data_IF_580827392509
#
_entry.id   IF_580827392509
#
_cell.length_a   1.000
_cell.length_b   1.000
_cell.length_c   1.000
_cell.angle_alpha   90.00
_cell.angle_beta   90.00
_cell.angle_gamma   90.00
#
_symmetry.space_group_name_H-M   'P 1'
#
loop_
_entity.id
_entity.type
_entity.pdbx_description
1 polymer ?
#
# COMPACT_ATOMS: atom_id res chain seq x y z
N UNK A 1 -29.40 -11.61 36.41
CA UNK A 1 -29.45 -11.12 34.51
C UNK A 1 -28.54 -12.14 33.92
N UNK A 2 -28.99 -13.31 32.97
CA UNK A 2 -28.63 -14.52 32.47
C UNK A 2 -28.05 -13.92 31.72
N UNK A 3 -26.77 -15.09 31.60
CA UNK A 3 -25.01 -14.05 30.89
C UNK A 3 -25.71 -15.02 29.18
N UNK A 4 -25.65 -14.48 27.99
CA UNK A 4 -25.59 -15.00 27.00
C UNK A 4 -24.58 -15.70 26.90
N UNK A 5 -24.17 -16.53 26.29
CA UNK A 5 -23.11 -17.47 25.95
C UNK A 5 -22.59 -16.51 24.68
N UNK A 6 -21.17 -16.40 24.80
CA UNK A 6 -20.28 -16.07 24.06
C UNK A 6 -19.88 -17.06 23.05
N UNK A 7 -20.87 -16.91 22.08
CA UNK A 7 -20.58 -18.02 20.57
C UNK A 7 -19.05 -17.70 19.75
N UNK A 8 -18.27 -18.06 20.55
CA UNK A 8 -17.18 -17.75 19.87
C UNK A 8 -16.66 -18.64 17.80
N UNK A 9 -18.03 -18.94 17.96
CA UNK A 9 -17.92 -20.15 16.37
C UNK A 9 -18.56 -19.42 15.43
N UNK A 10 -18.28 -18.19 15.06
CA UNK A 10 -18.12 -17.55 13.67
C UNK A 10 -16.97 -16.85 13.66
N UNK A 11 -15.98 -17.38 13.17
CA UNK A 11 -14.62 -16.23 13.04
C UNK A 11 -13.63 -17.22 11.99
N UNK A 12 -14.15 -16.79 11.11
CA UNK A 12 -13.85 -17.35 9.82
C UNK A 12 -14.53 -17.59 8.47
N UNK A 13 -15.82 -17.27 8.55
CA UNK A 13 -16.64 -17.14 7.48
C UNK A 13 -16.46 -15.37 7.07
N UNK A 14 -16.11 -15.18 6.07
CA UNK A 14 -16.17 -13.93 4.94
C UNK A 14 -18.01 -13.87 4.93
N UNK A 15 -18.17 -12.71 5.56
CA UNK A 15 -19.53 -11.68 4.81
C UNK A 15 -19.27 -12.16 3.23
N UNK A 16 -19.28 -12.58 2.65
CA UNK A 16 -19.96 -12.40 0.95
C UNK A 16 -20.61 -11.26 1.19
N UNK A 17 -20.23 -10.11 0.92
CA UNK A 17 -21.49 -9.07 0.60
C UNK A 17 -22.56 -9.43 0.09
N UNK A 18 -23.76 -9.64 0.95
CA UNK A 18 -25.23 -10.29 0.46
C UNK A 18 -25.11 -9.60 -0.61
N UNK A 19 -25.32 -9.72 -1.53
CA UNK A 19 -25.84 -9.10 -3.23
C UNK A 19 -24.93 -9.37 -4.20
N UNK A 20 -23.73 -8.99 -4.26
CA UNK A 20 -23.19 -9.30 -5.24
C UNK A 20 -23.27 -10.61 -5.91
N UNK A 21 -23.55 -10.48 -7.45
CA UNK A 21 -23.69 -11.08 -8.44
C UNK A 21 -22.23 -12.34 -8.84
N UNK A 22 -22.78 -13.41 -8.30
CA UNK A 22 -21.70 -14.57 -9.01
C UNK A 22 -21.27 -13.85 -10.29
N UNK A 23 -22.12 -13.61 -11.47
CA UNK A 23 -22.28 -13.33 -13.14
C UNK A 23 -21.48 -11.98 -13.27
N UNK A 24 -21.31 -10.91 -12.23
CA UNK A 24 -19.81 -10.04 -12.28
C UNK A 24 -18.67 -10.18 -11.45
N UNK A 25 -18.64 -11.10 -10.64
CA UNK A 25 -17.33 -11.78 -10.46
C UNK A 25 -16.64 -12.50 -11.38
N UNK A 26 -17.54 -13.66 -11.71
CA UNK A 26 -17.21 -14.02 -12.84
C UNK A 26 -16.73 -13.33 -14.13
N UNK A 27 -17.03 -11.95 -14.66
CA UNK A 27 -17.08 -11.41 -15.62
C UNK A 27 -15.90 -10.70 -15.61
N UNK A 28 -15.62 -10.02 -14.17
CA UNK A 28 -14.76 -9.52 -13.84
C UNK A 28 -13.21 -10.21 -13.36
N UNK A 29 -13.44 -11.78 -13.34
CA UNK A 29 -12.05 -12.65 -13.83
C UNK A 29 -11.95 -12.89 -15.20
N UNK A 30 -12.57 -12.85 -15.83
CA UNK A 30 -12.98 -12.68 -17.38
C UNK A 30 -12.43 -11.66 -18.27
N UNK A 31 -12.50 -10.84 -17.65
CA UNK A 31 -11.55 -9.74 -18.35
C UNK A 31 -10.15 -9.61 -17.60
N UNK A 32 -9.83 -9.65 -16.53
CA UNK A 32 -8.18 -9.86 -16.33
C UNK A 32 -7.55 -11.26 -16.96
N UNK A 33 -8.44 -12.20 -16.75
CA UNK A 33 -7.76 -13.32 -18.18
C UNK A 33 -7.08 -12.54 -19.09
N UNK A 34 -8.50 -11.78 -20.00
CA UNK A 34 -8.29 -11.47 -21.45
C UNK A 34 -7.01 -10.57 -21.43
N UNK A 35 -6.67 -9.43 -20.19
CA UNK A 35 -5.95 -8.70 -20.06
C UNK A 35 -4.28 -9.56 -20.04
N UNK A 36 -4.16 -10.31 -19.14
CA UNK A 36 -2.80 -11.14 -18.94
C UNK A 36 -2.73 -12.21 -20.21
N UNK A 37 -3.48 -12.57 -20.72
CA UNK A 37 -3.52 -12.83 -22.11
C UNK A 37 -2.76 -11.85 -23.31
N UNK A 38 -3.51 -11.05 -23.49
CA UNK A 38 -2.65 -9.86 -24.54
C UNK A 38 -1.72 -9.47 -24.12
N UNK A 39 -1.07 -9.09 -22.81
CA UNK A 39 0.01 -9.20 -21.95
C UNK A 39 0.96 -9.96 -22.97
N UNK A 40 1.10 -11.52 -22.62
CA UNK A 40 2.05 -12.27 -23.05
C UNK A 40 1.67 -12.52 -24.34
N UNK A 41 1.17 -12.24 -24.84
CA UNK A 41 1.10 -12.01 -26.61
C UNK A 41 2.12 -10.71 -26.96
N UNK A 42 2.05 -9.72 -26.49
CA UNK A 42 2.42 -8.63 -26.60
C UNK A 42 4.13 -9.05 -26.13
N UNK A 43 4.13 -9.69 -24.88
CA UNK A 43 5.47 -9.94 -24.66
C UNK A 43 6.35 -10.77 -25.85
N UNK A 44 5.44 -11.68 -26.68
CA UNK A 44 6.23 -12.60 -27.48
C UNK A 44 6.51 -11.81 -28.55
N UNK A 45 5.99 -10.96 -29.09
CA UNK A 45 6.21 -9.92 -30.07
C UNK A 45 7.56 -9.42 -30.36
N UNK A 46 8.15 -9.94 -30.96
CA UNK A 46 9.52 -9.13 -31.30
C UNK A 46 9.51 -7.58 -31.50
N UNK A 47 8.40 -7.22 -31.49
CA UNK A 47 8.21 -5.48 -31.49
C UNK A 47 8.02 -5.27 -30.29
N UNK A 48 8.24 -6.20 -29.38
CA UNK A 48 8.28 -5.50 -27.83
C UNK A 48 9.25 -4.10 -27.12
N UNK A 49 10.34 -4.32 -28.07
CA UNK A 49 11.45 -3.06 -27.71
C UNK A 49 11.42 -2.09 -28.35
N UNK A 50 10.52 -1.98 -29.41
CA UNK A 50 10.27 -0.49 -30.21
C UNK A 50 9.70 -0.09 -29.33
N UNK A 51 10.05 1.51 -29.34
CA UNK A 51 8.84 2.48 -28.21
C UNK A 51 7.18 2.83 -28.36
N UNK A 52 6.80 2.03 -29.68
CA UNK A 52 5.19 1.57 -29.84
C UNK A 52 4.79 0.03 -28.95
N UNK A 53 5.96 -0.63 -29.32
CA UNK A 53 5.73 -1.56 -28.38
C UNK A 53 5.54 -1.89 -26.73
N UNK A 54 7.22 -0.92 -26.82
CA UNK A 54 6.69 -0.21 -24.97
C UNK A 54 5.29 0.34 -24.75
N UNK A 55 5.39 1.14 -25.40
CA UNK A 55 3.44 2.04 -24.58
C UNK A 55 2.68 0.90 -24.83
N UNK A 56 2.38 0.36 -25.92
CA UNK A 56 1.20 -0.68 -25.59
C UNK A 56 1.72 -1.89 -24.49
N UNK A 57 2.86 -1.99 -24.21
CA UNK A 57 3.09 -2.81 -22.91
C UNK A 57 2.99 -2.32 -21.85
N UNK A 58 3.27 -0.59 -21.66
CA UNK A 58 2.90 -0.05 -20.77
C UNK A 58 1.70 -0.14 -20.53
N UNK A 59 0.60 0.15 -21.40
CA UNK A 59 -0.74 0.87 -21.37
C UNK A 59 -1.45 -0.66 -20.87
N UNK A 60 -1.27 -2.19 -21.43
CA UNK A 60 -1.75 -3.41 -20.74
C UNK A 60 -1.53 -3.97 -19.46
N UNK A 61 -0.07 -3.37 -18.73
CA UNK A 61 0.15 -3.36 -17.60
C UNK A 61 -0.88 -2.56 -16.57
N UNK A 62 -0.87 -1.47 -17.13
CA UNK A 62 -1.87 -0.34 -16.13
C UNK A 62 -4.06 -1.47 -16.23
N UNK A 63 -4.01 -1.68 -17.67
CA UNK A 63 -5.06 -2.43 -17.31
C UNK A 63 -5.79 -3.82 -16.89
N UNK A 64 -4.47 -4.43 -16.84
CA UNK A 64 -4.44 -5.40 -15.78
C UNK A 64 -4.62 -4.93 -14.32
N UNK A 65 -3.77 -3.81 -13.57
CA UNK A 65 -4.19 -3.52 -12.50
C UNK A 65 -5.14 -2.65 -12.54
N UNK A 66 -5.98 -2.11 -13.35
CA UNK A 66 -7.53 -2.30 -13.16
C UNK A 66 -8.57 -3.30 -12.95
N UNK A 67 -8.05 -4.37 -13.75
CA UNK A 67 -9.23 -5.48 -13.55
C UNK A 67 -8.40 -6.27 -12.45
N UNK A 68 -7.26 -6.07 -11.50
CA UNK A 68 -6.84 -6.91 -10.66
C UNK A 68 -7.44 -6.12 -9.15
N UNK A 69 -7.51 -4.62 -9.59
CA UNK A 69 -8.24 -3.53 -8.66
C UNK A 69 -10.16 -4.19 -8.84
N UNK A 70 -10.42 -4.17 -9.88
CA UNK A 70 -11.73 -4.62 -10.23
C UNK A 70 -12.29 -6.10 -9.34
N UNK A 71 -11.55 -6.68 -10.07
CA UNK A 71 -11.97 -8.20 -9.16
C UNK A 71 -12.25 -8.13 -8.00
N UNK A 72 -11.08 -7.72 -7.69
CA UNK A 72 -10.73 -7.95 -6.06
C UNK A 72 -11.57 -6.78 -5.20
N UNK A 73 -11.82 -5.85 -5.85
CA UNK A 73 -13.29 -4.68 -5.02
C UNK A 73 -14.60 -5.82 -5.27
N UNK A 74 -14.82 -6.29 -6.34
CA UNK A 74 -16.17 -7.06 -6.78
C UNK A 74 -16.48 -8.59 -5.89
N UNK A 75 -14.79 -9.20 -5.47
CA UNK A 75 -14.85 -10.21 -4.30
C UNK A 75 -14.85 -9.60 -2.93
N UNK A 76 -15.04 -8.35 -3.07
CA UNK A 76 -14.61 -7.86 -1.17
C UNK A 76 -13.43 -8.31 -0.68
N UNK A 77 -11.93 -8.29 -1.47
CA UNK A 77 -11.12 -9.00 -1.01
C UNK A 77 -10.15 -7.38 -0.69
N UNK A 78 -8.71 -7.19 -0.56
CA UNK A 78 -8.40 -6.27 -0.17
C UNK A 78 -7.31 -5.69 -1.34
N UNK A 79 -7.34 -4.46 -1.80
CA UNK A 79 -6.50 -4.44 -2.82
C UNK A 79 -6.06 -2.60 -2.81
N UNK A 80 -4.79 -2.76 -3.54
CA UNK A 80 -3.42 -1.38 -3.63
C UNK A 80 -4.16 -0.56 -4.79
N UNK A 81 -4.59 0.45 -4.28
CA UNK A 81 -4.68 1.81 -5.23
C UNK A 81 -3.80 2.72 -5.01
N UNK A 82 -2.34 3.20 -6.38
CA UNK A 82 -1.21 3.78 -6.37
C UNK A 82 -1.93 5.52 -5.82
N UNK A 83 -1.26 5.90 -5.42
CA UNK A 83 -1.44 7.40 -4.58
C UNK A 83 -0.48 8.00 -5.73
N UNK A 84 -0.83 9.19 -5.98
CA UNK A 84 -0.09 9.93 -7.01
C UNK A 84 0.14 11.25 -5.79
N UNK A 85 1.31 10.79 -5.67
CA UNK A 85 2.44 11.89 -4.73
C UNK A 85 2.63 13.13 -5.00
N UNK A 86 3.00 12.97 -6.41
CA UNK A 86 4.03 13.90 -6.79
C UNK A 86 5.56 13.95 -6.27
N UNK A 87 5.76 12.48 -5.87
CA UNK A 87 6.82 12.34 -5.26
C UNK A 87 7.59 10.99 -6.26
N UNK A 88 8.54 10.85 -6.73
CA UNK A 88 8.97 9.43 -7.11
C UNK A 88 10.40 9.48 -6.64
N UNK A 89 10.65 8.19 -5.63
CA UNK A 89 11.71 7.82 -4.99
C UNK A 89 13.00 7.05 -6.34
N UNK A 90 14.09 6.97 -5.72
CA UNK A 90 14.92 6.08 -6.72
C UNK A 90 14.87 5.06 -6.94
N UNK A 91 14.62 4.37 -7.99
CA UNK A 91 14.79 3.07 -8.50
C UNK A 91 15.75 1.76 -7.91
N UNK A 92 17.34 2.52 -7.76
CA UNK A 92 18.43 1.53 -7.31
C UNK A 92 18.61 1.95 -6.20
N UNK A 93 18.87 3.05 -5.45
CA UNK A 93 19.48 3.30 -4.14
C UNK A 93 18.21 4.23 -3.44
N UNK A 94 17.00 3.93 -3.10
CA UNK A 94 15.95 5.15 -2.26
C UNK A 94 16.83 5.56 -1.35
N UNK A 95 17.19 4.45 -0.51
CA UNK A 95 17.62 4.28 1.11
C UNK A 95 16.84 4.63 1.89
N UNK A 96 15.51 4.28 2.18
CA UNK A 96 14.75 4.72 3.13
C UNK A 96 15.24 4.73 4.46
N UNK A 97 14.83 5.84 5.28
CA UNK A 97 15.00 5.71 7.17
C UNK A 97 13.51 6.20 7.28
N UNK A 98 13.11 5.36 8.07
CA UNK A 98 11.99 5.40 9.31
C UNK A 98 12.66 6.66 10.62
N UNK A 99 11.69 6.80 10.99
CA UNK A 99 11.21 7.23 12.56
C UNK A 99 9.95 7.42 13.08
N UNK A 100 9.60 7.42 14.05
CA UNK A 100 8.42 7.26 14.82
C UNK A 100 8.30 7.56 16.15
N UNK A 101 7.14 8.45 16.86
CA UNK A 101 6.93 8.72 17.94
C UNK A 101 5.89 8.13 18.87
N UNK A 102 5.03 7.17 18.31
CA UNK A 102 3.90 6.63 18.45
C UNK A 102 2.37 7.33 18.03
N UNK A 103 2.65 8.56 17.62
CA UNK A 103 1.62 9.25 17.00
C UNK A 103 1.62 9.71 15.97
N UNK A 104 2.88 9.82 15.14
CA UNK A 104 3.80 10.30 14.19
C UNK A 104 4.68 9.68 13.49
N UNK A 105 4.97 9.93 12.28
CA UNK A 105 6.29 9.00 11.58
C UNK A 105 6.65 9.50 10.23
N UNK A 106 8.12 9.33 9.72
CA UNK A 106 7.89 9.68 8.61
C UNK A 106 9.44 8.74 8.02
N UNK A 107 9.35 9.13 7.09
CA UNK A 107 10.11 8.15 6.01
C UNK A 107 11.04 9.33 4.92
N UNK A 108 12.00 9.23 5.12
CA UNK A 108 13.09 9.89 4.14
C UNK A 108 14.10 8.78 3.43
N UNK A 109 13.63 9.46 1.84
CA UNK A 109 14.77 8.71 0.96
C UNK A 109 15.05 9.50 -0.23
N UNK A 110 15.67 9.19 -0.74
CA UNK A 110 16.36 9.59 -2.33
C UNK A 110 15.42 9.74 -3.35
N UNK A 111 15.57 10.59 -3.99
CA UNK A 111 14.35 11.09 -4.79
C UNK A 111 15.51 10.70 -6.39
N UNK A 112 13.88 9.81 -7.15
CA UNK A 112 14.79 10.18 -8.33
C UNK A 112 15.20 11.22 -9.46
N UNK A 113 16.02 12.13 -8.87
CA UNK A 113 16.72 13.25 -9.73
C UNK A 113 18.02 13.09 -10.29
N UNK A 114 18.31 14.08 -11.82
CA UNK A 114 19.39 14.51 -11.88
C UNK A 114 20.13 15.09 -11.00
N UNK A 115 19.87 15.75 -9.88
CA UNK A 115 20.37 17.13 -8.70
C UNK A 115 20.59 15.99 -7.59
N UNK A 116 21.94 15.91 -7.01
CA UNK A 116 22.01 15.21 -6.13
C UNK A 116 21.85 15.43 -4.74
N UNK A 117 21.38 17.22 -4.57
CA UNK A 117 20.67 17.78 -3.36
C UNK A 117 19.45 17.79 -3.05
N UNK A 118 18.27 17.11 -4.13
CA UNK A 118 16.89 16.72 -3.09
C UNK A 118 16.70 15.26 -2.56
N UNK A 119 15.83 15.44 -1.37
CA UNK A 119 15.49 14.38 -1.14
C UNK A 119 14.35 14.69 -0.57
N UNK A 120 13.66 13.20 -0.55
CA UNK A 120 12.05 13.10 -0.11
C UNK A 120 11.58 13.15 1.36
N UNK A 121 10.50 13.26 1.68
CA UNK A 121 9.95 12.62 3.05
C UNK A 121 8.38 12.64 2.55
N UNK A 122 8.20 11.35 3.48
CA UNK A 122 6.35 11.44 3.13
C UNK A 122 6.55 11.31 4.87
N UNK A 123 5.19 11.54 5.45
CA UNK A 123 4.92 12.39 6.74
C UNK A 123 3.47 11.57 7.43
N UNK A 124 3.41 11.10 8.04
CA UNK A 124 2.56 9.99 8.55
C UNK A 124 1.42 10.47 9.70
N UNK A 125 0.49 11.49 9.93
CA UNK A 125 -0.14 11.48 11.40
C UNK A 125 -1.19 10.51 11.71
N UNK A 126 -0.79 10.80 13.10
CA UNK A 126 -2.19 9.42 13.98
C UNK A 126 -1.66 8.15 13.51
N UNK A 127 -0.69 8.07 13.72
CA UNK A 127 -0.45 6.41 13.38
C UNK A 127 -0.20 4.99 14.11
N UNK A 128 -1.12 4.63 13.71
CA UNK A 128 -1.40 3.28 14.45
C UNK A 128 -0.10 2.43 15.09
N UNK A 129 0.40 1.72 13.62
CA UNK A 129 1.13 0.88 13.66
C UNK A 129 2.19 1.12 12.36
N UNK A 130 3.14 1.10 12.21
CA UNK A 130 4.93 0.37 11.00
C UNK A 130 5.20 -0.60 11.26
N UNK A 131 5.48 -1.62 9.92
CA UNK A 131 5.90 -2.44 9.98
C UNK A 131 6.99 -1.93 8.62
N UNK A 132 8.59 -1.99 8.76
CA UNK A 132 9.23 -1.67 7.46
C UNK A 132 10.74 -2.45 7.68
N UNK A 133 10.66 -2.92 6.05
CA UNK A 133 11.99 -3.85 5.55
C UNK A 133 10.87 -5.19 4.88
N UNK A 134 11.43 -6.32 4.87
CA UNK A 134 11.12 -7.40 4.59
C UNK A 134 11.09 -7.48 2.96
N UNK A 135 10.17 -7.65 1.90
CA UNK A 135 10.71 -8.08 0.61
C UNK A 135 11.04 -7.01 -0.37
N UNK A 136 11.70 -6.96 -0.88
CA UNK A 136 12.51 -6.36 -2.00
C UNK A 136 11.80 -6.31 -3.08
N UNK A 137 12.11 -6.12 -4.47
CA UNK A 137 11.55 -5.54 -5.76
C UNK A 137 11.36 -7.55 -6.12
N UNK A 138 12.19 -8.09 -6.33
CA UNK A 138 12.61 -9.50 -6.99
C UNK A 138 11.87 -10.34 -6.26
N UNK A 139 10.98 -9.60 -4.87
CA UNK A 139 10.30 -10.88 -4.09
C UNK A 139 8.71 -10.35 -3.81
N UNK A 140 8.40 -8.97 -4.49
CA UNK A 140 7.51 -8.09 -4.34
C UNK A 140 5.95 -9.24 -4.65
N UNK A 141 6.09 -10.35 -5.62
CA UNK A 141 4.92 -11.27 -5.82
C UNK A 141 4.89 -12.47 -4.59
N UNK A 142 5.49 -11.89 -3.47
CA UNK A 142 4.94 -12.83 -2.08
C UNK A 142 4.45 -11.95 -1.16
N UNK A 143 3.75 -10.82 -1.69
CA UNK A 143 3.29 -10.06 -1.23
C UNK A 143 2.11 -10.26 -0.80
N UNK A 144 1.26 -10.21 0.38
CA UNK A 144 -0.42 -10.76 0.32
C UNK A 144 -1.08 -9.73 -0.82
N UNK A 145 -0.73 -8.48 -1.40
CA UNK A 145 -1.52 -7.97 -2.56
C UNK A 145 -1.05 -8.17 -3.88
N UNK A 146 0.00 -9.27 -3.64
CA UNK A 146 0.50 -9.53 -5.20
C UNK A 146 -0.85 -9.75 -6.03
N UNK A 147 -0.78 -9.55 -7.21
CA UNK A 147 -2.30 -10.01 -8.50
C UNK A 147 -3.50 -8.82 -7.90
N UNK A 148 -3.38 -8.02 -6.75
CA UNK A 148 -4.24 -6.95 -6.39
C UNK A 148 -4.18 -5.56 -6.18
N UNK A 149 -3.42 -5.44 -7.13
CA UNK A 149 -2.91 -3.99 -7.93
C UNK A 149 -1.59 -3.39 -6.82
N UNK A 150 -1.05 -4.29 -6.42
CA UNK A 150 0.08 -3.28 -6.13
C UNK A 150 1.24 -3.75 -7.14
N UNK A 151 2.22 -2.48 -7.23
CA UNK A 151 3.35 -2.36 -7.83
C UNK A 151 4.61 -1.88 -7.60
N UNK A 152 5.75 -1.92 -7.99
CA UNK A 152 6.90 -2.11 -7.22
C UNK A 152 7.38 -0.60 -7.36
N UNK A 153 7.97 0.14 -6.89
CA UNK A 153 8.60 1.59 -6.69
C UNK A 153 6.90 2.75 -6.49
N UNK A 154 5.78 2.28 -5.87
CA UNK A 154 4.90 3.00 -6.08
C UNK A 154 4.08 3.09 -4.27
N UNK A 155 3.81 4.02 -4.11
CA UNK A 155 3.04 4.32 -3.05
C UNK A 155 1.23 3.88 -3.19
N UNK A 156 0.91 3.42 -2.01
CA UNK A 156 -0.74 2.95 -2.12
C UNK A 156 -1.15 3.03 -0.79
N UNK A 157 -2.15 3.48 -0.83
CA UNK A 157 -3.31 2.84 -0.26
C UNK A 157 -4.65 1.41 -0.22
N UNK A 158 -4.53 0.89 0.86
CA UNK A 158 -5.17 -0.35 0.75
C UNK A 158 -6.46 -0.29 0.76
N UNK A 159 -7.57 -0.61 0.26
CA UNK A 159 -9.15 -0.94 0.47
C UNK A 159 -9.30 -2.06 0.94
N UNK A 160 -10.19 -2.32 1.67
CA UNK A 160 -10.31 -3.36 2.63
C UNK A 160 -9.48 -4.08 3.31
N UNK A 161 -8.55 -2.93 3.96
CA UNK A 161 -7.36 -3.39 4.72
C UNK A 161 -8.09 -4.78 5.48
N UNK A 162 -6.94 -5.85 5.36
CA UNK A 162 -7.23 -7.06 6.26
C UNK A 162 -6.01 -6.85 7.62
N UNK A 163 -5.30 -5.89 7.24
CA UNK A 163 -4.35 -5.30 8.53
C UNK A 163 -5.41 -4.79 9.26
N UNK A 164 -5.84 -3.36 9.43
CA UNK A 164 -7.27 -2.64 9.98
C UNK A 164 -8.14 -3.25 10.59
N UNK A 165 -8.58 -4.75 10.00
CA UNK A 165 -9.61 -5.72 10.89
C UNK A 165 -8.51 -6.85 11.45
N UNK A 166 -7.75 -7.02 11.70
CA UNK A 166 -7.07 -7.67 12.37
C UNK A 166 -6.76 -7.07 13.51
N UNK A 167 -6.30 -5.35 13.70
CA UNK A 167 -5.81 -4.69 14.77
C UNK A 167 -6.91 -4.75 15.52
N UNK A 168 -8.18 -4.35 14.78
CA UNK A 168 -9.10 -4.29 15.57
C UNK A 168 -9.57 -5.76 16.46
N UNK A 169 -9.39 -6.40 15.61
CA UNK A 169 -10.17 -7.37 16.47
C UNK A 169 -9.18 -7.79 17.42
N UNK A 170 -7.27 -7.76 17.65
CA UNK A 170 -6.34 -7.60 18.79
C UNK A 170 -6.74 -6.98 19.66
N UNK A 171 -7.42 -5.58 19.87
CA UNK A 171 -7.78 -4.45 20.49
C UNK A 171 -9.27 -5.22 21.23
N UNK A 172 -9.61 -5.68 20.63
CA UNK A 172 -11.34 -5.75 20.65
C UNK A 172 -11.26 -7.34 22.36
N UNK A 173 -10.18 -7.55 22.59
CA UNK A 173 -9.70 -8.51 23.78
C UNK A 173 -10.28 -7.92 25.09
N UNK A 174 -9.78 -6.45 25.07
CA UNK A 174 -9.99 -5.66 26.36
C UNK A 174 -11.32 -5.58 26.50
N UNK A 175 -12.00 -5.77 27.88
CA UNK A 175 -13.70 -5.88 28.41
C UNK A 175 -14.20 -4.12 28.18
N UNK A 176 -13.59 -2.90 27.84
CA UNK A 176 -13.86 -1.89 27.55
C UNK A 176 -13.82 -1.15 26.77
N UNK A 177 -13.13 -2.09 25.39
CA UNK A 177 -12.81 -2.30 24.00
C UNK A 177 -14.42 -1.10 23.23
N UNK A 178 -13.80 -0.37 23.05
CA UNK A 178 -14.86 0.51 22.53
C UNK A 178 -14.63 0.85 20.61
N UNK A 179 -14.95 0.25 19.93
CA UNK A 179 -14.66 -0.22 18.37
C UNK A 179 -14.38 1.07 17.56
N UNK A 180 -14.83 0.74 16.37
CA UNK A 180 -14.99 1.82 14.82
C UNK A 180 -13.60 2.78 14.75
N UNK A 181 -11.91 2.92 15.66
CA UNK A 181 -11.29 3.38 15.53
C UNK A 181 -10.89 3.62 14.11
N UNK A 182 -10.51 1.94 13.56
CA UNK A 182 -9.88 1.85 12.47
C UNK A 182 -11.15 2.13 11.44
N UNK A 183 -12.22 3.16 11.39
CA UNK A 183 -12.96 3.88 10.56
C UNK A 183 -12.02 4.76 9.92
N UNK A 184 -11.21 5.71 10.77
CA UNK A 184 -10.36 6.70 10.72
C UNK A 184 -9.06 6.77 10.26
N UNK A 185 -8.67 5.29 9.95
CA UNK A 185 -7.48 4.12 9.58
C UNK A 185 -7.46 4.05 8.10
N UNK A 186 -6.11 4.44 7.87
CA UNK A 186 -5.68 4.10 6.31
C UNK A 186 -4.54 2.70 6.04
N UNK A 187 -4.63 1.71 5.35
CA UNK A 187 -3.79 1.38 5.20
C UNK A 187 -2.74 1.71 4.16
N UNK A 188 -1.53 2.39 4.42
CA UNK A 188 -0.24 2.86 3.01
C UNK A 188 0.56 1.71 3.19
N UNK A 189 0.89 1.27 1.78
CA UNK A 189 2.41 0.57 1.70
C UNK A 189 3.40 1.23 0.36
N UNK A 190 4.19 1.46 0.99
CA UNK A 190 5.67 1.79 -0.07
C UNK A 190 6.45 0.49 -0.26
N UNK A 191 7.08 0.73 -1.64
CA UNK A 191 7.58 -0.02 -2.20
C UNK A 191 8.96 0.17 -2.69
N UNK A 192 9.84 0.06 -2.17
CA UNK A 192 11.17 0.60 -1.98
C UNK A 192 12.18 -0.81 -3.27
N UNK A 193 13.64 -0.50 -3.63
CA UNK A 193 14.29 -1.26 -3.89
C UNK A 193 13.77 -2.60 -2.99
N UNK A 194 14.79 -2.62 -1.78
CA UNK A 194 15.11 -3.23 -1.06
C UNK A 194 14.06 -3.94 0.15
N UNK A 195 13.03 -2.64 0.10
CA UNK A 195 12.35 -3.29 1.70
C UNK A 195 10.63 -2.28 1.20
N UNK A 196 10.13 -2.95 2.32
CA UNK A 196 8.66 -1.95 1.86
C UNK A 196 8.35 -1.49 3.43
N UNK A 197 7.58 -0.39 3.41
CA UNK A 197 6.91 0.05 4.13
C UNK A 197 5.81 -0.11 4.57
N UNK A 198 5.10 -0.34 5.26
CA UNK A 198 2.99 -0.75 5.15
C UNK A 198 2.71 0.48 6.58
N UNK A 199 2.05 1.26 6.78
CA UNK A 199 1.93 2.16 8.13
C UNK A 199 0.51 2.52 7.92
N UNK A 200 -0.34 1.79 8.79
CA UNK A 200 -1.75 2.19 9.55
C UNK A 200 -1.69 3.95 10.19
N UNK A 201 -1.87 4.82 9.06
CA UNK A 201 -2.18 5.79 9.97
C UNK A 201 -3.11 6.86 9.36
N UNK A 202 -3.96 7.89 10.00
CA UNK A 202 -5.04 8.83 9.60
C UNK A 202 -4.73 9.37 8.21
N UNK A 203 -3.42 9.86 8.23
CA UNK A 203 -3.12 10.34 6.96
C UNK A 203 -1.63 10.20 6.66
N UNK A 204 -0.93 11.04 5.19
CA UNK A 204 0.44 11.35 4.89
C UNK A 204 0.13 12.48 4.09
N UNK A 205 1.57 13.23 4.28
CA UNK A 205 1.57 14.26 3.53
C UNK A 205 3.04 14.01 2.83
N UNK A 206 3.39 14.61 1.87
CA UNK A 206 4.77 14.81 1.21
C UNK A 206 5.39 15.74 1.17
N UNK A 207 6.84 15.78 1.19
CA UNK A 207 7.76 17.21 1.28
C UNK A 207 9.04 16.92 0.63
N UNK A 208 9.82 17.65 -0.34
CA UNK A 208 11.03 17.81 -0.79
C UNK A 208 11.98 18.77 0.13
N UNK A 209 12.90 18.24 0.51
CA UNK A 209 13.94 18.93 0.73
C UNK A 209 15.44 19.08 0.10
N UNK A 210 15.69 20.52 0.19
CA UNK A 210 16.75 20.63 -0.48
C UNK A 210 18.02 20.80 0.39
N UNK A 211 18.56 19.76 0.58
CA UNK A 211 19.60 19.32 1.74
C UNK A 211 20.46 18.07 1.67
N UNK A 212 20.97 17.66 2.06
CA UNK A 212 22.14 16.76 2.10
C UNK A 212 20.81 15.67 2.70
N UNK A 213 20.96 14.11 2.56
CA UNK A 213 20.06 13.49 3.52
C UNK A 213 20.05 13.11 4.90
N UNK A 214 21.79 13.61 5.68
CA UNK A 214 21.74 13.60 7.07
C UNK A 214 21.23 14.63 7.45
N UNK A 215 21.41 15.91 6.79
CA UNK A 215 20.65 17.17 7.27
C UNK A 215 19.29 16.99 7.60
N UNK A 216 18.69 16.37 6.78
CA UNK A 216 17.04 16.16 6.10
C UNK A 216 16.55 15.61 7.40
N UNK A 217 16.97 14.24 7.81
CA UNK A 217 17.12 12.94 8.88
C UNK A 217 17.05 13.74 10.06
N UNK A 218 17.99 14.82 10.16
CA UNK A 218 18.18 15.85 11.18
C UNK A 218 17.23 17.00 11.47
N UNK A 219 16.55 16.97 10.32
CA UNK A 219 15.74 18.34 10.32
C UNK A 219 13.98 17.60 10.68
N UNK A 220 14.12 16.05 10.33
CA UNK A 220 13.20 15.46 10.16
C UNK A 220 12.51 15.00 11.99
N UNK A 221 13.59 14.29 12.35
CA UNK A 221 13.73 14.22 13.95
C UNK A 221 13.50 15.15 14.84
N UNK A 222 14.52 16.52 14.12
CA UNK A 222 14.04 17.45 15.28
C UNK A 222 12.46 17.96 15.46
N UNK A 223 11.68 17.79 14.14
CA UNK A 223 10.61 18.70 13.86
C UNK A 223 9.08 17.76 14.14
N UNK A 224 9.58 16.54 14.31
CA UNK A 224 8.95 15.34 15.23
C UNK A 224 8.99 15.32 16.73
N UNK A 225 10.12 15.59 17.52
CA UNK A 225 10.26 15.95 18.62
C UNK A 225 10.02 17.19 19.07
N UNK A 226 9.83 18.20 18.70
CA UNK A 226 9.89 19.22 18.80
C UNK A 226 8.36 19.56 18.66
N UNK A 227 7.18 19.05 18.12
CA UNK A 227 6.24 19.16 18.68
C UNK A 227 5.35 18.53 19.83
N UNK A 228 4.66 19.22 20.97
CA UNK A 228 3.92 18.13 21.72
C UNK A 228 3.22 17.26 21.22
N UNK A 229 2.80 16.09 21.76
CA UNK A 229 1.79 14.99 21.25
C UNK A 229 0.21 15.92 21.40
N UNK A 230 -0.35 15.99 20.52
CA UNK A 230 -1.90 16.82 20.35
C UNK A 230 -2.73 15.55 21.27
#
# INVERSE_FOLDING_TARGET
MPHLPNDRRRCGAWVRLAGVDDDVIAAARSWLEECRHKREELGAEAGRWTDVGRKAFDAIELEILDAERKLARVSGQQYAVVLDLDIVWDAGAPMPFVVGDGGRAAVVFYLQTVDSGWVGVIEFDGVYEIRFGGLNDEAIEGHPLAGNGLVAYAAHEVINSQWIAEAERRNSVHPRHVGGWHTRMKHYVLCFHDETLECLASGLRTRRMNCGYRDAIHAVTTSLFGRPSR
#
